data_IF_407134020285
#
_entry.id   IF_407134020285
#
_cell.length_a   1.000
_cell.length_b   1.000
_cell.length_c   1.000
_cell.angle_alpha   90.00
_cell.angle_beta   90.00
_cell.angle_gamma   90.00
#
_symmetry.space_group_name_H-M   'P 1'
#
loop_
_entity.id
_entity.type
_entity.pdbx_description
1 polymer ?
#
# COMPACT_ATOMS: atom_id res chain seq x y z
N UNK A 1 -3.82 -15.14 11.50
CA UNK A 1 -2.21 -14.31 11.44
C UNK A 1 -2.47 -12.86 11.68
N UNK A 2 -1.87 -12.34 12.87
CA UNK A 2 -1.55 -10.69 12.81
C UNK A 2 -0.85 -10.09 12.58
N UNK A 3 -1.24 -9.14 11.67
CA UNK A 3 -0.72 -8.27 10.63
C UNK A 3 -0.48 -7.21 11.39
N UNK A 4 0.91 -6.94 12.00
CA UNK A 4 0.95 -5.63 12.53
C UNK A 4 0.82 -4.42 11.87
N UNK A 5 -0.06 -3.63 12.09
CA UNK A 5 0.06 -2.23 11.09
C UNK A 5 0.70 -1.50 11.15
N UNK A 6 1.03 -1.11 12.57
CA UNK A 6 1.52 0.26 13.06
C UNK A 6 2.98 0.51 12.71
N UNK A 7 3.82 -0.65 11.95
CA UNK A 7 5.41 -0.15 11.00
C UNK A 7 5.71 0.15 9.55
N UNK A 8 4.54 -0.34 9.14
CA UNK A 8 4.43 -0.39 7.68
C UNK A 8 4.52 0.88 7.18
N UNK A 9 5.37 0.33 6.21
CA UNK A 9 4.91 1.50 4.83
C UNK A 9 4.57 1.02 3.83
N UNK A 10 3.70 1.89 3.19
CA UNK A 10 2.84 2.10 1.74
C UNK A 10 3.38 2.07 0.67
N UNK A 11 3.24 1.50 -0.34
CA UNK A 11 4.22 1.74 -1.70
C UNK A 11 2.97 1.26 -2.83
N UNK A 12 3.08 2.35 -3.60
CA UNK A 12 2.73 1.88 -5.16
C UNK A 12 3.63 2.18 -6.01
N UNK A 13 3.70 0.64 -6.67
CA UNK A 13 4.55 0.68 -7.69
C UNK A 13 3.56 0.58 -9.16
N UNK A 14 4.41 1.39 -10.02
CA UNK A 14 3.81 1.43 -11.63
C UNK A 14 4.63 0.68 -12.50
N UNK A 15 3.84 -0.33 -13.23
CA UNK A 15 4.00 -1.58 -14.04
C UNK A 15 2.82 -2.03 -14.90
N UNK A 16 3.42 -2.63 -15.96
CA UNK A 16 2.04 -2.69 -17.23
C UNK A 16 1.64 -4.04 -16.36
N UNK A 17 0.57 -4.24 -16.55
CA UNK A 17 -0.39 -5.52 -16.37
C UNK A 17 0.16 -7.11 -16.25
N UNK A 18 0.82 -6.75 -17.28
CA UNK A 18 1.42 -8.57 -17.86
C UNK A 18 2.72 -8.50 -17.17
N UNK A 19 3.70 -7.33 -16.69
CA UNK A 19 4.99 -7.17 -16.47
C UNK A 19 3.98 -8.19 -14.14
N UNK A 20 3.27 -7.35 -13.94
CA UNK A 20 3.06 -7.28 -12.58
C UNK A 20 2.61 -9.09 -12.86
N UNK A 21 1.85 -9.49 -13.40
CA UNK A 21 1.26 -10.77 -13.79
C UNK A 21 2.56 -11.91 -13.12
N UNK A 22 3.65 -11.77 -14.29
CA UNK A 22 5.16 -12.37 -14.18
C UNK A 22 5.72 -12.29 -12.34
N UNK A 23 5.54 -11.16 -12.30
CA UNK A 23 5.81 -10.54 -10.64
C UNK A 23 5.32 -11.69 -9.73
N UNK A 24 3.61 -11.71 -9.90
CA UNK A 24 2.99 -12.33 -9.13
C UNK A 24 3.04 -13.53 -8.94
N UNK A 25 3.17 -14.44 -10.56
CA UNK A 25 3.76 -15.85 -10.61
C UNK A 25 4.98 -16.12 -9.84
N UNK A 26 5.86 -15.18 -9.95
CA UNK A 26 6.74 -15.40 -9.39
C UNK A 26 7.21 -15.16 -7.78
N UNK A 27 6.31 -14.57 -7.51
CA UNK A 27 6.57 -14.37 -6.11
C UNK A 27 7.68 -12.61 -5.64
N UNK A 28 7.68 -11.71 -7.14
CA UNK A 28 8.77 -10.82 -6.68
C UNK A 28 7.96 -9.75 -7.31
N UNK A 29 8.89 -8.91 -6.36
CA UNK A 29 8.80 -7.35 -6.94
C UNK A 29 10.03 -7.04 -7.87
N UNK A 30 9.95 -6.33 -9.16
CA UNK A 30 10.68 -5.73 -10.01
C UNK A 30 10.03 -4.41 -10.59
N UNK A 31 10.42 -3.05 -10.43
CA UNK A 31 10.26 -1.82 -10.52
C UNK A 31 11.39 -1.08 -11.61
N UNK A 32 11.04 -0.07 -11.72
CA UNK A 32 11.25 0.85 -12.58
C UNK A 32 12.77 0.61 -13.47
N UNK A 33 12.08 -0.49 -14.36
CA UNK A 33 12.97 -1.26 -15.37
C UNK A 33 14.40 -1.91 -14.61
N UNK A 34 14.12 -2.50 -13.35
CA UNK A 34 14.81 -3.07 -13.18
C UNK A 34 16.12 -2.83 -11.78
N UNK A 35 15.32 -1.21 -11.70
CA UNK A 35 16.70 -0.64 -10.58
C UNK A 35 16.27 -1.20 -9.19
N UNK A 36 17.57 -1.36 -8.55
CA UNK A 36 17.28 -1.67 -7.13
C UNK A 36 17.00 -0.44 -6.43
N UNK A 37 17.17 0.70 -6.64
CA UNK A 37 16.95 2.26 -5.62
C UNK A 37 15.58 1.79 -5.36
N UNK A 38 14.49 1.67 -5.59
CA UNK A 38 12.98 1.58 -5.26
C UNK A 38 12.84 0.28 -4.37
N UNK A 39 13.68 -0.55 -4.87
CA UNK A 39 13.49 -2.28 -3.87
C UNK A 39 14.07 -1.89 -2.46
N UNK A 40 14.81 -0.98 -2.26
CA UNK A 40 16.05 -0.72 -1.55
C UNK A 40 14.88 0.37 -0.23
N UNK A 41 14.19 0.74 -0.58
CA UNK A 41 13.38 1.77 0.33
C UNK A 41 12.74 1.08 1.04
N UNK A 42 11.90 -0.24 0.19
CA UNK A 42 10.88 -0.87 1.31
C UNK A 42 11.96 -1.75 2.17
N UNK A 43 10.96 -2.53 3.38
CA UNK A 43 11.27 -2.99 4.48
C UNK A 43 10.40 -4.51 4.70
N UNK A 44 11.18 -5.21 5.28
CA UNK A 44 10.28 -6.36 5.25
C UNK A 44 9.03 -6.16 6.22
N UNK A 45 7.68 -6.65 6.18
CA UNK A 45 6.33 -6.07 6.49
C UNK A 45 5.91 -4.67 6.09
N UNK A 46 6.31 -4.08 4.68
CA UNK A 46 5.90 -2.94 4.01
C UNK A 46 5.06 -3.62 3.07
N UNK A 47 3.89 -2.63 2.51
CA UNK A 47 3.01 -3.51 1.61
C UNK A 47 3.49 -2.62 0.32
N UNK A 48 3.12 -3.43 -0.53
CA UNK A 48 3.21 -2.51 -2.38
C UNK A 48 2.17 -3.14 -2.72
N UNK A 49 1.10 -1.92 -3.48
CA UNK A 49 0.04 -1.89 -4.47
C UNK A 49 1.11 -1.90 -5.91
N UNK A 50 0.43 -2.63 -6.85
CA UNK A 50 0.76 -2.09 -8.36
C UNK A 50 -0.43 -1.44 -8.63
N UNK A 51 0.09 -0.43 -9.47
CA UNK A 51 -0.68 0.33 -10.45
C UNK A 51 -0.01 0.40 -11.76
N UNK A 52 -1.21 -0.35 -12.42
CA UNK A 52 -1.03 -0.35 -14.49
C UNK A 52 -1.82 0.34 -15.01
N UNK A 53 -0.58 1.62 -15.38
CA UNK A 53 -1.58 2.62 -16.61
C UNK A 53 -1.95 1.65 -18.10
N UNK A 54 -1.29 0.38 -18.18
CA UNK A 54 -1.60 0.23 -19.78
C UNK A 54 -1.45 -1.78 -19.15
N UNK A 55 -2.64 -2.44 -20.17
CA UNK A 55 -1.82 -3.72 -20.36
C UNK A 55 -0.32 -4.40 -20.11
N UNK A 56 -0.03 -3.55 -21.41
CA UNK A 56 1.39 -4.05 -21.77
C UNK A 56 2.20 -2.89 -22.14
N UNK A 57 3.82 -2.95 -22.19
CA UNK A 57 4.85 -2.14 -21.98
C UNK A 57 4.41 -1.32 -23.85
N UNK A 58 4.56 -0.30 -24.01
CA UNK A 58 4.42 0.63 -24.82
C UNK A 58 3.35 0.58 -25.86
N UNK A 59 2.82 -0.71 -26.22
CA UNK A 59 1.85 -1.24 -27.18
C UNK A 59 0.25 -1.64 -26.55
N UNK A 60 0.44 -1.62 -25.48
CA UNK A 60 -1.02 -2.06 -24.26
C UNK A 60 -2.18 -1.26 -24.31
N UNK A 61 -3.73 -1.85 -24.27
CA UNK A 61 -4.15 -0.86 -24.39
C UNK A 61 -4.05 0.46 -22.54
N UNK A 62 -4.96 1.08 -22.39
CA UNK A 62 -4.81 1.49 -21.25
C UNK A 62 -5.88 0.91 -20.23
N UNK A 63 -5.77 0.66 -19.47
CA UNK A 63 -5.46 -0.27 -17.94
C UNK A 63 -6.35 0.72 -17.09
N UNK A 64 -5.50 2.27 -16.62
CA UNK A 64 -5.51 2.78 -15.44
C UNK A 64 -6.14 2.03 -13.91
N UNK A 65 -5.64 0.67 -13.74
CA UNK A 65 -6.02 -0.01 -12.53
C UNK A 65 -4.93 -0.69 -11.65
N UNK A 66 -5.54 -0.47 -10.76
CA UNK A 66 -4.47 -1.51 -9.51
C UNK A 66 -4.70 -2.90 -9.79
N UNK A 67 -4.00 -3.16 -10.00
CA UNK A 67 -3.98 -4.72 -10.08
C UNK A 67 -3.16 -5.93 -9.47
N UNK A 68 -1.95 -5.66 -7.97
CA UNK A 68 -2.05 -6.90 -7.50
C UNK A 68 -1.29 -5.53 -6.20
N UNK A 69 -1.54 -6.62 -4.96
CA UNK A 69 -1.17 -6.39 -3.40
C UNK A 69 -0.72 -7.44 -2.91
N UNK A 70 0.29 -6.84 -2.22
CA UNK A 70 1.10 -7.99 -1.36
C UNK A 70 2.27 -6.90 -0.57
N UNK A 71 2.93 -8.17 0.61
CA UNK A 71 3.92 -7.32 1.34
C UNK A 71 4.86 -8.15 0.97
N UNK A 72 5.89 -7.09 1.68
CA UNK A 72 7.56 -7.00 1.25
C UNK A 72 7.84 -8.47 2.44
N UNK A 73 8.80 -9.88 1.86
CA UNK A 73 8.95 -10.94 2.47
C UNK A 73 9.78 -10.86 3.51
N UNK A 74 10.85 -10.23 2.93
CA UNK A 74 12.32 -10.24 3.88
C UNK A 74 13.03 -9.07 2.59
N UNK A 75 14.03 -9.18 4.13
CA UNK A 75 15.12 -8.07 3.53
C UNK A 75 16.34 -8.34 2.22
N UNK A 76 15.80 -8.57 1.35
CA UNK A 76 16.69 -9.60 0.80
C UNK A 76 16.39 -8.55 -1.23
N UNK A 77 17.06 -8.44 -1.75
CA UNK A 77 17.32 -7.60 -2.90
C UNK A 77 18.11 -8.60 -3.75
N UNK A 78 17.93 -9.27 -4.84
CA UNK A 78 18.88 -9.97 -5.68
C UNK A 78 18.81 -9.84 -6.87
N UNK A 79 19.92 -9.78 -7.87
CA UNK A 79 19.64 -10.13 -9.01
C UNK A 79 19.38 -10.97 -9.90
N UNK A 80 18.73 -10.48 -10.62
CA UNK A 80 18.09 -11.70 -11.43
C UNK A 80 18.05 -11.50 -12.86
N UNK A 81 19.59 -12.28 -13.48
CA UNK A 81 19.97 -12.63 -14.94
C UNK A 81 18.83 -12.94 -16.10
N UNK A 82 18.68 -12.14 -16.95
CA UNK A 82 16.99 -12.46 -17.53
C UNK A 82 18.21 -12.53 -19.02
N UNK A 83 19.20 -12.10 -19.15
CA UNK A 83 19.69 -12.19 -20.86
C UNK A 83 21.43 -11.80 -20.34
N UNK A 84 22.52 -11.38 -20.83
CA UNK A 84 23.78 -11.20 -20.79
C UNK A 84 24.03 -9.18 -20.58
N UNK A 85 22.31 -8.82 -21.04
CA UNK A 85 22.74 -7.50 -21.18
C UNK A 85 21.18 -6.77 -20.27
N UNK A 86 20.77 -7.61 -19.69
CA UNK A 86 19.28 -7.52 -18.67
C UNK A 86 19.53 -8.23 -17.06
N UNK A 87 20.54 -7.58 -16.47
CA UNK A 87 20.11 -8.21 -15.09
C UNK A 87 19.33 -7.56 -13.80
N UNK A 88 18.23 -7.45 -14.19
CA UNK A 88 17.30 -6.60 -13.27
C UNK A 88 17.35 -7.13 -11.78
N UNK A 89 17.11 -6.18 -10.70
CA UNK A 89 17.06 -6.53 -9.46
C UNK A 89 15.66 -6.72 -9.01
N UNK A 90 15.60 -7.72 -8.15
CA UNK A 90 13.88 -8.48 -8.08
C UNK A 90 13.88 -8.71 -5.94
N UNK A 91 13.15 -8.73 -5.46
CA UNK A 91 12.16 -8.42 -4.14
C UNK A 91 11.25 -9.81 -3.98
N UNK A 92 11.85 -10.24 -3.21
CA UNK A 92 10.37 -10.91 -2.62
C UNK A 92 8.95 -10.61 -1.90
N UNK A 93 8.02 -10.96 -2.72
CA UNK A 93 6.72 -10.42 -1.78
C UNK A 93 5.79 -11.90 -1.81
N UNK A 94 4.73 -11.31 -0.72
CA UNK A 94 3.93 -12.50 -0.67
C UNK A 94 2.71 -11.86 -0.70
N UNK A 95 2.17 -12.07 -2.36
CA UNK A 95 0.89 -11.66 -2.46
C UNK A 95 -0.58 -12.28 -2.34
N UNK A 96 -1.29 -11.92 -1.65
CA UNK A 96 -2.78 -12.01 -1.93
C UNK A 96 -3.53 -11.96 -3.36
N UNK A 97 -4.58 -12.73 -2.77
CA UNK A 97 -5.88 -13.11 -3.74
C UNK A 97 -6.59 -11.37 -4.18
N UNK A 98 -6.61 -10.87 -4.39
CA UNK A 98 -7.26 -9.51 -5.21
C UNK A 98 -7.98 -9.47 -6.25
N UNK A 99 -9.26 -8.39 -6.59
CA UNK A 99 -9.74 -8.20 -8.09
C UNK A 99 -8.68 -6.87 -8.65
N UNK A 100 -8.84 -6.53 -9.48
CA UNK A 100 -8.36 -5.80 -9.93
C UNK A 100 -9.46 -4.07 -9.77
N UNK A 101 -9.27 -2.99 -9.90
CA UNK A 101 -9.57 -1.93 -9.56
C UNK A 101 -9.34 -1.11 -10.43
N UNK A 102 -10.35 -0.21 -11.03
CA UNK A 102 -10.05 1.29 -11.91
C UNK A 102 -10.19 2.26 -11.06
N UNK A 103 -8.48 3.08 -11.04
CA UNK A 103 -8.32 4.18 -10.46
C UNK A 103 -9.32 5.13 -10.64
N UNK A 104 -9.91 5.39 -11.60
CA UNK A 104 -11.63 5.95 -11.78
C UNK A 104 -12.44 6.26 -10.89
N UNK A 105 -12.57 4.92 -9.93
CA UNK A 105 -13.68 4.76 -9.12
C UNK A 105 -13.09 5.35 -7.32
N UNK A 106 -11.74 5.51 -7.36
CA UNK A 106 -11.25 5.52 -6.25
C UNK A 106 -10.57 7.82 -6.62
N UNK A 107 -10.68 7.88 -7.81
CA UNK A 107 -9.83 9.19 -7.39
C UNK A 107 -10.86 10.73 -6.82
N UNK A 108 -11.79 10.68 -6.61
CA UNK A 108 -12.25 11.47 -5.39
C UNK A 108 -12.30 10.49 -3.89
N UNK A 109 -11.72 9.85 -3.94
CA UNK A 109 -11.31 9.46 -2.49
C UNK A 109 -10.14 9.65 -1.56
N UNK A 110 -9.02 9.01 -2.34
CA UNK A 110 -7.62 9.05 -2.12
C UNK A 110 -7.09 10.74 -2.01
N UNK A 111 -6.39 10.82 -1.07
CA UNK A 111 -5.60 11.80 -0.53
C UNK A 111 -4.96 12.51 -1.75
N UNK A 112 -3.48 11.64 -2.68
CA UNK A 112 -3.38 12.08 -3.74
C UNK A 112 -3.54 12.68 -5.18
N UNK A 113 -5.17 12.06 -5.31
CA UNK A 113 -5.53 12.38 -6.36
C UNK A 113 -6.79 12.98 -6.40
N UNK A 114 -7.56 13.33 -5.12
CA UNK A 114 -9.15 14.19 -4.76
C UNK A 114 -8.33 15.87 -5.18
N UNK A 115 -9.34 16.23 -6.12
CA UNK A 115 -9.76 17.78 -6.65
C UNK A 115 -8.26 17.76 -6.60
N UNK A 116 -7.63 17.10 -7.48
CA UNK A 116 -6.29 17.55 -8.11
C UNK A 116 -6.64 16.69 -9.77
N UNK A 117 -6.55 17.69 -10.67
CA UNK A 117 -6.96 17.91 -11.96
C UNK A 117 -5.41 17.07 -12.32
N UNK A 118 -3.90 17.03 -12.26
CA UNK A 118 -3.06 16.33 -12.35
C UNK A 118 -2.53 15.29 -11.58
N UNK A 119 -3.84 14.69 -11.20
CA UNK A 119 -3.64 13.47 -10.07
C UNK A 119 -2.09 12.46 -10.99
N UNK A 120 -2.27 12.13 -12.41
CA UNK A 120 -1.60 11.51 -13.27
C UNK A 120 -0.20 11.86 -12.87
N UNK A 121 0.48 12.61 -12.59
CA UNK A 121 1.85 13.05 -12.59
C UNK A 121 2.61 12.19 -11.51
N UNK A 122 2.02 11.96 -10.12
CA UNK A 122 2.86 10.97 -9.40
C UNK A 122 3.07 10.05 -9.64
N UNK A 123 2.03 9.39 -10.70
CA UNK A 123 2.62 7.75 -11.51
C UNK A 123 3.60 8.25 -12.02
N UNK A 124 4.26 9.05 -12.56
CA UNK A 124 5.58 8.94 -13.43
C UNK A 124 6.92 8.88 -12.44
N UNK A 125 6.62 8.72 -11.15
CA UNK A 125 7.72 8.07 -10.75
C UNK A 125 8.13 6.87 -10.79
N UNK A 126 7.31 5.98 -10.95
CA UNK A 126 7.69 4.81 -11.14
C UNK A 126 7.15 4.03 -9.69
N UNK A 127 7.44 4.52 -8.64
CA UNK A 127 7.57 4.29 -7.22
C UNK A 127 7.10 5.07 -6.69
N UNK A 128 6.18 5.36 -5.64
CA UNK A 128 6.03 6.25 -4.31
C UNK A 128 5.51 5.65 -3.17
N UNK A 129 5.44 6.25 -2.10
CA UNK A 129 5.02 5.91 -0.71
C UNK A 129 3.35 6.74 -0.62
N UNK A 130 2.57 5.98 -0.13
CA UNK A 130 1.25 6.37 -0.14
C UNK A 130 1.23 6.68 1.41
N UNK A 131 0.08 7.39 2.40
CA UNK A 131 -0.24 7.16 3.66
C UNK A 131 -1.31 6.00 3.77
N UNK A 132 -1.34 5.78 5.31
CA UNK A 132 -2.35 4.78 5.49
C UNK A 132 -3.87 4.58 5.07
N UNK A 133 -4.67 5.56 5.02
CA UNK A 133 -5.90 6.17 4.48
C UNK A 133 -6.27 5.78 3.15
N UNK A 134 -4.92 6.07 2.14
CA UNK A 134 -4.72 5.60 0.61
C UNK A 134 -4.93 4.43 0.63
N UNK A 135 -3.70 3.42 1.46
CA UNK A 135 -3.81 2.18 1.27
C UNK A 135 -4.56 1.54 1.71
N UNK A 136 -5.64 1.30 2.87
CA UNK A 136 -6.75 0.91 3.32
C UNK A 136 -7.86 1.49 2.41
N UNK A 137 -7.99 2.94 1.59
CA UNK A 137 -9.12 2.31 1.02
C UNK A 137 -8.89 1.90 -0.90
N UNK A 138 -7.74 1.22 -1.12
CA UNK A 138 -7.34 0.81 -2.41
C UNK A 138 -7.51 -0.42 -1.85
N UNK A 139 -6.93 -0.68 -0.69
CA UNK A 139 -7.12 -2.13 -0.90
C UNK A 139 -8.15 -2.88 -0.04
N UNK A 140 -9.09 -2.05 0.54
CA UNK A 140 -10.76 -2.53 0.63
C UNK A 140 -11.26 -2.42 -0.51
N UNK A 141 -10.90 -1.62 -1.43
CA UNK A 141 -11.81 -1.91 -2.81
C UNK A 141 -11.01 -3.32 -3.31
N UNK A 142 -9.78 -3.84 -3.28
CA UNK A 142 -9.31 -4.56 -4.02
C UNK A 142 -9.75 -6.30 -3.31
N UNK A 143 -9.87 -6.22 -1.91
CA UNK A 143 -9.60 -7.43 -1.43
C UNK A 143 -10.96 -7.73 -1.12
N UNK A 144 -12.15 -6.37 -1.39
CA UNK A 144 -13.57 -6.47 -0.86
C UNK A 144 -13.66 -6.53 0.75
N UNK A 145 -14.72 -6.15 1.24
CA UNK A 145 -15.07 -6.09 2.89
C UNK A 145 -14.52 -7.37 2.83
N UNK A 146 -13.39 -7.44 3.79
CA UNK A 146 -12.47 -8.67 4.90
C UNK A 146 -13.74 -9.41 6.14
N UNK A 147 -14.58 -9.87 5.57
CA UNK A 147 -15.52 -10.36 6.78
C UNK A 147 -13.58 -10.85 7.66
N UNK A 148 -13.66 -10.28 8.87
CA UNK A 148 -12.10 -11.10 10.16
C UNK A 148 -10.95 -10.03 9.78
N UNK A 149 -11.11 -9.05 9.69
CA UNK A 149 -9.70 -7.73 10.55
C UNK A 149 -10.65 -7.18 11.90
N UNK A 150 -10.53 -8.09 12.76
CA UNK A 150 -10.88 -7.95 13.79
C UNK A 150 -9.66 -6.56 14.20
N UNK A 151 -10.45 -4.94 14.65
CA UNK A 151 -10.17 -4.14 14.88
C UNK A 151 -9.68 -4.13 16.86
N UNK A 152 -8.71 -4.15 16.84
CA UNK A 152 -7.95 -3.77 18.33
C UNK A 152 -7.57 -2.34 18.37
N UNK A 153 -8.65 -1.54 18.51
CA UNK A 153 -8.36 -0.26 18.90
C UNK A 153 -8.34 -0.06 20.30
N UNK A 154 -7.30 -0.22 20.69
CA UNK A 154 -6.97 0.38 21.80
C UNK A 154 -6.04 1.33 22.08
N UNK A 155 -6.70 2.53 21.30
CA UNK A 155 -5.75 3.66 21.66
C UNK A 155 -5.73 4.63 22.70
N UNK A 156 -3.95 4.47 23.43
CA UNK A 156 -3.60 4.83 24.54
C UNK A 156 -3.43 6.16 24.86
N UNK A 157 -4.04 7.40 23.29
CA UNK A 157 -3.62 8.60 23.89
C UNK A 157 -4.72 9.54 24.37
N UNK A 158 -6.22 8.48 24.54
CA UNK A 158 -7.74 9.31 25.09
C UNK A 158 -7.86 9.20 26.46
N UNK A 159 -7.42 10.32 27.21
CA UNK A 159 -7.60 11.06 28.73
C UNK A 159 -7.40 10.19 29.76
N UNK A 160 -6.68 11.64 30.48
CA UNK A 160 -7.13 12.39 31.49
C UNK A 160 -6.28 13.90 31.45
N UNK A 161 -6.95 15.23 31.51
CA UNK A 161 -7.48 15.56 32.99
C UNK A 161 -8.66 16.61 32.36
N UNK A 162 -9.88 16.38 33.30
CA UNK A 162 -10.38 17.35 33.39
C UNK A 162 -10.64 17.44 35.36
N UNK A 163 -10.59 18.35 35.57
CA UNK A 163 -9.89 18.59 37.18
C UNK A 163 -11.66 18.23 37.98
N UNK A 164 -11.88 17.65 39.04
CA UNK A 164 -13.03 18.09 39.71
C UNK A 164 -13.59 19.01 40.26
N UNK A 165 -14.77 19.18 39.55
CA UNK A 165 -16.04 19.95 40.03
C UNK A 165 -16.48 19.46 41.76
N UNK A 166 -16.27 20.77 42.84
CA UNK A 166 -16.20 20.67 44.08
C UNK A 166 -17.82 20.61 44.52
N UNK A 167 -18.60 19.60 45.01
CA UNK A 167 -20.09 19.50 45.60
C UNK A 167 -19.83 19.70 47.91
N UNK A 168 -19.95 20.16 47.83
CA UNK A 168 -20.66 20.87 48.99
C UNK A 168 -21.61 20.00 49.95
N UNK A 169 -21.81 19.41 51.36
CA UNK A 169 -22.45 18.99 52.25
C UNK A 169 -22.01 19.04 53.44
N UNK A 170 -22.26 19.81 54.51
CA UNK A 170 -23.01 20.35 55.03
C UNK A 170 -23.52 19.71 56.54
N UNK A 171 -22.90 20.17 57.40
CA UNK A 171 -23.65 20.30 59.01
C UNK A 171 -23.89 18.90 59.46
N UNK A 172 -23.21 18.55 60.56
CA UNK A 172 -23.99 18.98 61.98
C UNK A 172 -23.57 17.32 63.03
N UNK A 173 -23.11 17.81 64.19
CA UNK A 173 -22.75 17.51 65.88
C UNK A 173 -22.61 16.26 66.03
N UNK A 174 -21.43 15.96 67.24
CA UNK A 174 -21.77 15.98 68.39
C UNK A 174 -20.28 16.14 68.79
#
# INVERSE_FOLDING_TARGET
MNVTIEKSRYWIGVVSASHVKRGVLGGFAQLCHGKSAPLRRMSPGDWLIYYSPRTDLSKGEVLQAFTAIGQVADDKIYEYPMSESFVPYRRNIRYIPCREVKIATLLDQLTFTRGNRNWGYQFRYGHFEVGFEDFLTIAGAMIGDVEGIQHDVDNPYKRQDSKPTRQNRGEAND
#
